data_IF_459031856059
#
_entry.id   IF_459031856059
#
_cell.length_a   1.000
_cell.length_b   1.000
_cell.length_c   1.000
_cell.angle_alpha   90.00
_cell.angle_beta   90.00
_cell.angle_gamma   90.00
#
_symmetry.space_group_name_H-M   'P 1'
#
loop_
_entity.id
_entity.type
_entity.pdbx_description
1 polymer ?
#
# COMPACT_ATOMS: atom_id res chain seq x y z
N UNK A 1 -42.87 -35.50 -46.76
CA UNK A 1 -42.24 -36.03 -45.46
C UNK A 1 -40.88 -34.82 -45.25
N UNK A 2 -40.52 -34.25 -44.64
CA UNK A 2 -39.26 -33.35 -44.07
C UNK A 2 -39.61 -32.76 -42.70
N UNK A 3 -38.32 -33.30 -41.99
CA UNK A 3 -38.70 -33.25 -40.41
C UNK A 3 -37.56 -32.09 -40.07
N UNK A 4 -37.81 -30.94 -39.70
CA UNK A 4 -36.81 -30.40 -38.97
C UNK A 4 -36.43 -30.80 -37.32
N UNK A 5 -35.45 -30.84 -37.53
CA UNK A 5 -34.61 -31.69 -35.93
C UNK A 5 -33.94 -30.31 -35.16
N UNK A 6 -34.46 -30.32 -33.97
CA UNK A 6 -34.54 -29.44 -32.92
C UNK A 6 -33.74 -30.40 -32.42
N UNK A 7 -32.19 -29.51 -32.31
CA UNK A 7 -31.15 -29.87 -31.29
C UNK A 7 -31.50 -29.34 -29.71
N UNK A 8 -30.84 -30.02 -28.87
CA UNK A 8 -30.82 -29.88 -27.63
C UNK A 8 -30.10 -28.36 -27.54
N UNK A 9 -30.38 -27.19 -27.19
CA UNK A 9 -29.81 -26.14 -26.32
C UNK A 9 -29.03 -26.70 -25.35
N UNK A 10 -28.15 -26.73 -24.71
CA UNK A 10 -27.35 -27.28 -23.53
C UNK A 10 -27.11 -25.33 -22.92
N UNK A 11 -28.25 -24.96 -22.42
CA UNK A 11 -28.31 -23.60 -21.47
C UNK A 11 -27.31 -24.51 -20.22
N UNK A 12 -26.08 -23.60 -20.18
CA UNK A 12 -25.05 -23.73 -19.16
C UNK A 12 -25.25 -22.08 -18.37
N UNK A 13 -26.50 -22.84 -17.90
CA UNK A 13 -26.90 -21.49 -16.74
C UNK A 13 -26.25 -21.38 -15.41
N UNK A 14 -25.05 -21.99 -15.70
CA UNK A 14 -23.94 -21.50 -14.38
C UNK A 14 -24.01 -20.45 -13.81
N UNK A 15 -24.28 -20.13 -12.26
CA UNK A 15 -23.61 -19.18 -11.64
C UNK A 15 -22.14 -17.97 -12.35
N UNK A 16 -22.33 -17.14 -12.64
CA UNK A 16 -21.09 -16.59 -12.85
C UNK A 16 -20.37 -16.12 -12.16
N UNK A 17 -20.55 -16.59 -10.68
CA UNK A 17 -19.46 -16.52 -9.71
C UNK A 17 -18.70 -17.90 -9.05
N UNK A 18 -19.22 -18.69 -10.54
CA UNK A 18 -18.11 -20.15 -10.05
C UNK A 18 -17.07 -20.17 -10.32
N UNK A 19 -16.55 -18.86 -11.16
CA UNK A 19 -15.45 -18.18 -11.74
C UNK A 19 -14.23 -17.35 -10.70
N UNK A 20 -15.27 -17.09 -9.53
CA UNK A 20 -14.57 -16.01 -8.71
C UNK A 20 -13.63 -16.11 -7.66
N UNK A 21 -13.48 -17.59 -7.69
CA UNK A 21 -12.68 -18.28 -6.85
C UNK A 21 -11.29 -18.66 -7.50
N UNK A 22 -10.29 -17.80 -8.37
CA UNK A 22 -8.96 -18.37 -8.81
C UNK A 22 -8.23 -19.09 -7.87
N UNK A 23 -7.53 -20.14 -8.33
CA UNK A 23 -7.03 -20.81 -7.79
C UNK A 23 -5.58 -20.43 -6.79
N UNK A 24 -5.80 -21.50 -5.84
CA UNK A 24 -4.72 -21.76 -4.37
C UNK A 24 -4.77 -19.91 -3.66
N UNK A 25 -5.61 -20.41 -2.55
CA UNK A 25 -5.82 -19.83 -1.57
C UNK A 25 -4.63 -20.72 -0.93
N UNK A 26 -3.36 -19.47 -0.36
CA UNK A 26 -2.46 -19.61 0.49
C UNK A 26 -2.90 -20.76 1.57
N UNK A 27 -2.90 -21.71 2.05
CA UNK A 27 -2.87 -22.31 3.41
C UNK A 27 -2.82 -21.57 4.78
N UNK A 28 -3.73 -21.20 4.43
CA UNK A 28 -3.41 -20.47 6.12
C UNK A 28 -2.69 -20.92 7.36
N UNK A 29 -1.61 -20.56 7.91
CA UNK A 29 -0.67 -21.44 8.34
C UNK A 29 -1.68 -21.37 10.05
N UNK A 30 -1.22 -22.75 10.36
CA UNK A 30 -2.00 -22.99 11.74
C UNK A 30 -1.13 -22.17 12.91
N UNK A 31 -1.88 -21.20 13.52
CA UNK A 31 -2.16 -20.44 14.79
C UNK A 31 -1.18 -21.29 16.19
N UNK A 32 -0.15 -21.35 15.84
CA UNK A 32 0.34 -22.41 17.26
C UNK A 32 0.27 -21.23 18.23
N UNK A 33 0.42 -19.92 17.79
CA UNK A 33 0.05 -19.06 19.26
C UNK A 33 -0.80 -18.08 18.78
N UNK A 34 -1.51 -17.42 20.29
CA UNK A 34 -2.43 -16.21 19.71
C UNK A 34 -1.63 -15.34 18.89
N UNK A 35 -1.86 -14.91 17.59
CA UNK A 35 -1.19 -13.90 16.68
C UNK A 35 -0.41 -13.18 18.32
N UNK A 36 0.72 -12.71 18.43
CA UNK A 36 1.19 -11.56 19.28
C UNK A 36 0.48 -10.12 19.02
N UNK A 37 -0.27 -10.00 19.28
CA UNK A 37 -1.43 -8.78 18.84
C UNK A 37 -0.52 -7.64 18.55
N UNK A 38 0.73 -7.79 19.47
CA UNK A 38 1.73 -6.41 19.31
C UNK A 38 2.33 -6.25 18.30
N UNK A 39 2.80 -7.36 17.52
CA UNK A 39 3.81 -7.12 16.45
C UNK A 39 3.39 -6.62 15.28
N UNK A 40 3.25 -5.46 14.57
CA UNK A 40 2.73 -5.06 13.30
C UNK A 40 2.76 -6.03 12.31
N UNK A 41 1.89 -5.49 11.59
CA UNK A 41 1.83 -6.88 10.11
C UNK A 41 2.91 -6.72 8.88
N UNK A 42 3.34 -5.18 8.75
CA UNK A 42 4.00 -4.53 7.84
C UNK A 42 4.97 -3.73 8.85
N UNK A 43 6.27 -3.53 8.52
CA UNK A 43 7.40 -2.64 8.35
C UNK A 43 7.83 -1.92 7.25
N UNK A 44 7.93 -0.74 7.21
CA UNK A 44 8.55 -0.08 5.47
C UNK A 44 9.65 0.76 6.39
N UNK A 45 10.80 0.91 4.81
CA UNK A 45 11.72 1.83 4.93
C UNK A 45 11.49 2.84 3.72
N UNK A 46 11.78 4.07 3.87
CA UNK A 46 11.87 5.33 2.93
C UNK A 46 13.40 5.99 3.04
N UNK A 47 13.83 5.84 1.69
CA UNK A 47 14.87 6.38 1.30
C UNK A 47 15.24 7.50 0.80
N UNK A 48 15.57 8.73 0.87
CA UNK A 48 15.62 9.70 -0.19
C UNK A 48 16.87 10.26 0.11
N UNK A 49 17.75 10.28 -0.69
CA UNK A 49 18.92 11.16 -0.45
C UNK A 49 19.79 10.91 -0.11
N UNK A 50 19.82 9.69 0.58
CA UNK A 50 20.83 9.11 1.99
C UNK A 50 20.18 9.36 3.00
N UNK A 51 19.46 9.81 3.72
CA UNK A 51 18.68 9.65 5.00
C UNK A 51 17.51 8.31 4.88
N UNK A 52 17.39 7.84 5.49
CA UNK A 52 16.52 6.66 5.68
C UNK A 52 15.51 6.50 6.75
N UNK A 53 14.22 7.16 6.31
CA UNK A 53 13.14 6.88 7.85
C UNK A 53 12.54 5.29 7.60
N UNK A 54 12.20 4.86 8.92
CA UNK A 54 11.43 3.26 9.15
C UNK A 54 10.41 3.76 10.26
N UNK A 55 9.33 2.46 9.81
CA UNK A 55 8.52 2.60 10.75
C UNK A 55 7.37 1.37 10.49
N UNK A 56 6.64 1.35 10.84
CA UNK A 56 5.14 -0.08 11.25
C UNK A 56 3.68 0.91 10.34
N UNK A 57 3.13 0.33 10.24
CA UNK A 57 1.79 0.69 10.07
C UNK A 57 0.96 1.13 11.81
N UNK A 58 0.11 1.90 11.70
CA UNK A 58 -0.57 2.54 12.89
C UNK A 58 -1.33 1.40 13.23
N UNK A 59 -1.58 1.15 14.55
CA UNK A 59 -2.59 -0.07 14.75
C UNK A 59 -3.32 1.23 15.86
N UNK A 60 -3.75 1.52 15.78
CA UNK A 60 -4.59 3.02 16.79
C UNK A 60 -5.92 2.96 16.42
N UNK A 61 -7.26 2.66 17.20
CA UNK A 61 -8.01 3.16 16.55
C UNK A 61 -8.59 4.72 15.99
N UNK A 62 -7.71 5.56 16.88
CA UNK A 62 -7.61 7.13 16.21
C UNK A 62 -6.46 6.84 14.39
N UNK A 63 -7.25 7.53 13.68
CA UNK A 63 -6.55 7.88 12.90
C UNK A 63 -5.20 9.00 12.81
N UNK A 64 -4.36 8.57 12.34
CA UNK A 64 -2.59 9.22 12.21
C UNK A 64 -3.17 10.19 11.61
N UNK A 65 -2.92 11.74 12.09
CA UNK A 65 -2.17 13.15 11.61
C UNK A 65 -1.68 12.96 10.92
N UNK A 66 -1.82 12.51 9.52
CA UNK A 66 -1.05 12.89 8.00
C UNK A 66 -0.78 14.67 7.73
N UNK A 67 0.39 14.64 6.83
CA UNK A 67 0.44 15.73 6.75
C UNK A 67 -0.61 16.21 5.05
N UNK A 68 -1.11 17.53 5.26
CA UNK A 68 -1.86 18.30 4.36
C UNK A 68 -2.37 17.01 3.00
N UNK A 69 -1.22 17.45 2.12
CA UNK A 69 -1.16 17.35 1.16
C UNK A 69 -1.27 15.71 0.80
N UNK A 70 -1.22 14.87 1.67
CA UNK A 70 -1.33 13.40 2.06
C UNK A 70 -2.65 13.11 2.31
N UNK A 71 -3.37 13.81 2.97
CA UNK A 71 -4.64 13.90 3.43
C UNK A 71 -5.51 13.98 2.62
N UNK A 72 -5.01 15.38 1.56
CA UNK A 72 -5.83 15.46 0.51
C UNK A 72 -5.91 14.59 -0.62
N UNK A 73 -4.79 13.79 -1.22
CA UNK A 73 -4.64 12.87 -1.63
C UNK A 73 -5.72 12.09 -1.88
N UNK A 74 -5.26 11.60 -0.16
CA UNK A 74 -6.18 10.41 -0.11
C UNK A 74 -7.78 10.34 0.20
N UNK A 75 -7.94 11.54 0.46
CA UNK A 75 -9.54 12.03 0.20
C UNK A 75 -10.24 11.86 -1.26
N UNK A 76 -8.97 12.37 -2.07
CA UNK A 76 -9.71 12.30 -3.54
C UNK A 76 -9.49 10.41 -3.81
N UNK A 77 -9.14 9.91 -3.68
CA UNK A 77 -8.95 8.65 -4.29
C UNK A 77 -10.47 7.78 -4.07
N UNK A 78 -10.73 7.21 -4.81
CA UNK A 78 -12.12 6.18 -5.42
C UNK A 78 -12.25 5.35 -4.53
N UNK A 79 -13.61 4.63 -4.55
CA UNK A 79 -13.36 3.54 -3.67
C UNK A 79 -12.87 2.37 -4.10
N UNK A 80 -12.29 2.01 -5.42
CA UNK A 80 -11.57 0.98 -6.11
C UNK A 80 -10.02 1.34 -5.97
N UNK A 81 -9.63 2.54 -5.03
CA UNK A 81 -8.32 2.71 -4.62
C UNK A 81 -8.31 2.55 -3.77
N UNK A 82 -8.90 2.63 -2.33
CA UNK A 82 -8.92 2.68 -1.23
C UNK A 82 -9.24 0.58 -0.32
N UNK A 83 -8.37 0.83 0.23
CA UNK A 83 -8.43 0.08 1.22
C UNK A 83 -9.32 0.20 2.16
N UNK A 84 -9.72 -1.09 3.23
CA UNK A 84 -10.47 -0.73 4.61
C UNK A 84 -8.77 0.14 5.89
N UNK A 85 -8.20 0.45 5.98
CA UNK A 85 -7.27 1.25 6.42
C UNK A 85 -6.43 2.00 5.75
N UNK A 86 -7.14 2.79 4.64
CA UNK A 86 -6.54 3.77 4.04
C UNK A 86 -5.61 4.74 4.35
N UNK A 87 -4.47 5.19 5.14
CA UNK A 87 -3.60 5.83 5.41
C UNK A 87 -3.50 5.78 6.87
N UNK A 88 -3.02 4.83 7.10
CA UNK A 88 -2.70 3.85 8.28
C UNK A 88 -1.28 2.85 8.15
N UNK A 89 -1.46 2.74 6.86
CA UNK A 89 -0.10 2.08 6.01
C UNK A 89 1.52 3.09 6.21
N UNK A 90 2.64 2.32 6.99
CA UNK A 90 3.86 2.55 6.76
C UNK A 90 3.97 3.14 6.05
N UNK A 91 4.12 3.04 4.53
CA UNK A 91 4.41 3.80 3.18
C UNK A 91 3.50 5.25 3.85
N UNK A 92 2.32 5.23 3.72
CA UNK A 92 1.88 6.94 3.42
C UNK A 92 2.37 7.65 5.11
N UNK A 93 3.05 6.78 6.02
CA UNK A 93 3.36 7.49 7.40
C UNK A 93 4.48 7.93 7.12
N UNK A 94 5.42 7.24 6.45
CA UNK A 94 7.13 7.64 6.25
C UNK A 94 6.83 8.63 5.03
N UNK A 95 6.26 8.80 4.48
CA UNK A 95 6.08 9.82 3.04
C UNK A 95 4.97 11.08 4.02
N UNK A 96 4.51 10.99 5.02
CA UNK A 96 3.86 12.24 5.55
C UNK A 96 4.74 12.58 6.32
N UNK A 97 5.78 12.23 7.27
CA UNK A 97 6.43 12.54 8.27
C UNK A 97 7.78 12.91 7.26
N UNK A 98 8.05 12.63 6.26
CA UNK A 98 8.87 13.51 5.69
C UNK A 98 8.83 14.91 5.10
N UNK A 99 7.69 14.36 4.57
CA UNK A 99 7.22 16.12 3.98
C UNK A 99 6.77 16.81 4.73
N UNK A 100 6.17 16.29 6.20
CA UNK A 100 6.19 16.98 7.40
C UNK A 100 7.50 18.02 7.96
N UNK A 101 8.47 17.05 8.15
CA UNK A 101 9.76 17.51 8.41
C UNK A 101 10.41 18.12 7.39
N UNK A 102 10.34 18.21 6.12
CA UNK A 102 10.61 19.12 5.03
C UNK A 102 9.64 20.74 5.25
N UNK A 103 8.60 20.82 5.43
CA UNK A 103 7.64 21.59 5.88
C UNK A 103 8.23 22.23 6.94
N UNK A 104 8.87 21.67 8.51
CA UNK A 104 9.46 22.26 9.26
C UNK A 104 10.78 23.35 8.86
N UNK A 105 11.70 22.27 8.29
CA UNK A 105 12.72 22.99 7.83
C UNK A 105 12.59 24.42 6.31
N UNK A 106 11.27 24.83 6.08
CA UNK A 106 11.38 25.76 5.24
C UNK A 106 11.67 26.97 5.49
N UNK A 107 12.32 28.22 5.03
CA UNK A 107 12.30 29.23 5.54
C UNK A 107 11.17 30.22 5.73
N UNK A 108 11.02 31.32 7.22
CA UNK A 108 10.12 31.86 7.54
C UNK A 108 9.40 32.68 6.22
N UNK A 109 9.84 32.72 5.23
CA UNK A 109 8.95 33.48 3.71
C UNK A 109 8.67 32.20 3.24
N UNK A 110 9.03 31.47 2.82
CA UNK A 110 8.08 29.94 2.41
C UNK A 110 7.30 29.29 3.10
N UNK A 111 7.53 29.66 4.53
CA UNK A 111 6.45 28.85 5.63
C UNK A 111 5.09 29.53 5.46
N UNK A 112 4.89 31.19 4.97
CA UNK A 112 3.91 31.44 4.85
C UNK A 112 2.75 31.07 4.09
N UNK A 113 3.10 30.09 3.36
CA UNK A 113 2.62 29.58 1.96
C UNK A 113 2.56 28.05 2.60
N UNK A 114 0.97 27.45 2.75
CA UNK A 114 1.19 26.01 2.05
C UNK A 114 1.88 25.26 1.09
N UNK A 115 2.82 23.87 1.68
CA UNK A 115 3.33 23.34 0.93
C UNK A 115 2.47 22.87 -0.37
N UNK A 116 3.29 22.90 -1.58
CA UNK A 116 2.77 23.05 -2.62
C UNK A 116 3.08 21.46 -3.18
N UNK A 117 2.43 20.79 -4.28
CA UNK A 117 2.66 19.64 -4.78
C UNK A 117 3.60 19.29 -5.71
N UNK A 118 4.14 20.53 -5.87
CA UNK A 118 5.54 20.25 -6.79
C UNK A 118 7.11 20.65 -5.99
N UNK A 119 6.84 21.25 -4.95
CA UNK A 119 7.91 20.84 -3.72
C UNK A 119 7.75 20.12 -2.93
N UNK A 120 6.54 19.35 -2.59
CA UNK A 120 6.35 17.52 -2.25
C UNK A 120 7.06 16.97 -3.35
N UNK A 121 6.62 17.13 -4.99
CA UNK A 121 7.39 15.85 -5.38
C UNK A 121 9.33 16.18 -5.31
N UNK A 122 9.80 17.47 -5.42
CA UNK A 122 10.99 17.93 -5.26
C UNK A 122 11.86 17.61 -3.90
N UNK A 123 11.02 17.63 -2.74
CA UNK A 123 11.14 16.67 -1.61
C UNK A 123 11.50 15.39 -1.66
N UNK A 124 10.67 15.01 -2.33
CA UNK A 124 10.76 13.27 -2.74
C UNK A 124 11.65 13.03 -3.90
N UNK A 125 12.31 13.74 -4.65
CA UNK A 125 12.84 13.28 -5.71
C UNK A 125 14.17 12.26 -5.45
N UNK A 126 14.05 11.36 -6.59
CA UNK A 126 14.63 9.82 -6.54
C UNK A 126 14.57 8.97 -4.89
N UNK A 127 13.32 9.56 -4.18
CA UNK A 127 13.00 8.65 -3.16
C UNK A 127 12.84 7.11 -3.35
N UNK A 128 12.89 6.38 -2.71
CA UNK A 128 12.79 4.77 -3.02
C UNK A 128 12.32 4.47 -1.16
N UNK A 129 11.26 3.62 -1.68
CA UNK A 129 10.18 2.90 -0.72
C UNK A 129 10.08 1.27 -0.76
N UNK A 130 10.33 0.71 0.02
CA UNK A 130 10.37 -0.76 0.26
C UNK A 130 9.18 -1.07 1.97
N UNK A 131 8.64 -2.32 1.58
CA UNK A 131 8.10 -2.33 2.67
C UNK A 131 8.55 -4.33 2.66
N UNK A 132 8.43 -4.77 4.27
CA UNK A 132 8.59 -6.24 4.92
C UNK A 132 7.73 -6.80 5.62
N UNK A 133 6.73 -8.13 5.09
CA UNK A 133 5.76 -8.67 5.91
C UNK A 133 6.73 -9.10 7.06
N UNK A 134 5.94 -8.78 8.71
CA UNK A 134 6.47 -8.95 10.05
C UNK A 134 5.11 -10.22 10.36
N UNK A 135 6.00 -11.19 10.35
CA UNK A 135 5.05 -12.16 10.92
C UNK A 135 5.71 -13.11 11.94
N UNK A 136 5.22 -14.14 12.77
CA UNK A 136 5.59 -14.96 14.02
C UNK A 136 6.71 -15.74 13.28
N UNK A 137 7.32 -16.03 14.22
CA UNK A 137 8.63 -16.41 14.17
C UNK A 137 8.50 -18.29 13.69
N UNK A 138 9.09 -18.22 12.89
CA UNK A 138 9.33 -19.73 11.57
C UNK A 138 7.88 -19.38 10.21
N UNK A 139 7.54 -18.33 10.42
CA UNK A 139 7.13 -18.00 9.02
C UNK A 139 7.48 -17.48 8.04
N UNK A 140 7.06 -18.18 6.62
CA UNK A 140 7.83 -17.99 5.87
C UNK A 140 7.51 -16.90 4.77
N UNK A 141 6.71 -16.17 4.97
CA UNK A 141 6.52 -15.00 4.85
C UNK A 141 7.15 -13.87 5.24
N UNK A 142 7.61 -14.30 6.52
CA UNK A 142 8.40 -13.02 7.32
C UNK A 142 9.31 -12.51 6.45
N UNK A 143 9.37 -11.25 6.62
CA UNK A 143 10.82 -10.45 5.97
C UNK A 143 10.90 -10.68 4.15
N UNK A 144 9.75 -10.93 3.43
CA UNK A 144 9.54 -11.17 2.18
C UNK A 144 8.90 -9.70 2.11
N UNK A 145 8.80 -9.16 0.62
CA UNK A 145 8.56 -8.32 0.47
C UNK A 145 7.24 -7.83 0.28
N UNK A 146 6.99 -6.88 0.89
CA UNK A 146 5.22 -6.49 1.16
C UNK A 146 4.88 -5.33 0.03
N UNK A 147 3.88 -5.99 -1.06
CA UNK A 147 3.48 -4.70 -2.18
C UNK A 147 2.53 -4.31 -1.02
N UNK A 148 2.81 -2.74 -1.66
CA UNK A 148 1.95 -1.74 -0.82
C UNK A 148 0.62 -1.90 -1.41
N UNK A 149 -0.08 -1.23 -0.83
CA UNK A 149 -1.61 -1.50 -1.21
C UNK A 149 -1.90 -0.45 -2.28
N UNK A 150 -3.42 -0.60 -2.58
CA UNK A 150 -3.59 0.60 -3.94
C UNK A 150 -3.89 1.64 -3.50
N UNK A 151 -3.95 2.47 -2.53
CA UNK A 151 -3.81 3.85 -1.81
C UNK A 151 -2.51 4.34 -1.93
N UNK A 152 -1.54 3.52 -1.48
CA UNK A 152 0.14 3.57 -0.91
C UNK A 152 0.77 3.27 -2.44
N UNK A 153 0.43 2.61 -3.75
CA UNK A 153 0.93 2.42 -4.68
C UNK A 153 0.62 3.99 -5.38
N UNK A 154 -0.74 4.05 -5.27
CA UNK A 154 -1.22 5.59 -5.99
C UNK A 154 -0.42 6.97 -5.37
N UNK A 155 -0.21 6.56 -4.13
CA UNK A 155 0.21 7.94 -3.37
C UNK A 155 1.98 8.07 -3.85
N UNK A 156 1.87 6.59 -3.96
CA UNK A 156 3.62 6.50 -4.29
C UNK A 156 3.88 7.39 -5.40
N UNK A 157 3.26 6.65 -7.01
CA UNK A 157 3.59 7.48 -7.85
C UNK A 157 2.76 8.86 -8.01
N UNK A 158 1.80 9.74 -7.32
CA UNK A 158 1.39 10.79 -7.04
C UNK A 158 2.87 11.45 -6.46
N UNK A 159 3.58 11.20 -6.47
CA UNK A 159 4.56 11.77 -5.46
C UNK A 159 6.38 11.26 -6.16
N UNK A 160 5.84 10.43 -6.91
CA UNK A 160 7.44 10.10 -7.87
C UNK A 160 8.02 9.30 -6.70
N UNK A 161 7.55 8.59 -5.31
CA UNK A 161 8.54 7.41 -4.68
C UNK A 161 8.79 6.31 -5.67
N UNK A 162 9.55 5.81 -5.45
CA UNK A 162 9.65 4.29 -6.61
C UNK A 162 9.85 3.61 -5.64
N UNK A 163 8.74 2.52 -5.53
CA UNK A 163 8.82 1.75 -5.03
C UNK A 163 9.93 0.13 -5.52
N UNK A 164 10.59 -0.26 -4.14
CA UNK A 164 11.60 -1.30 -4.60
C UNK A 164 11.37 -2.58 -3.80
N UNK A 165 11.32 -3.57 -4.67
CA UNK A 165 11.30 -4.78 -4.33
C UNK A 165 12.77 -5.62 -4.61
N UNK A 166 13.51 -5.73 -3.03
CA UNK A 166 14.97 -5.74 -2.87
C UNK A 166 15.51 -7.10 -3.47
N UNK A 167 14.24 -7.94 -3.65
CA UNK A 167 14.24 -9.46 -3.89
C UNK A 167 14.07 -9.92 -5.42
N UNK A 168 13.32 -8.69 -6.32
CA UNK A 168 13.73 -9.05 -7.78
C UNK A 168 14.90 -8.74 -7.92
N UNK A 169 14.99 -9.62 -9.09
CA UNK A 169 16.49 -9.87 -9.79
C UNK A 169 16.88 -8.04 -10.48
N UNK A 170 17.78 -7.65 -10.55
CA UNK A 170 18.67 -6.05 -11.02
C UNK A 170 18.02 -6.75 -12.37
N UNK A 171 16.96 -5.56 -13.31
CA UNK A 171 16.91 -5.93 -15.04
C UNK A 171 17.84 -4.42 -15.39
#
# INVERSE_FOLDING_TARGET
MNATQTGPHTNHSGDPRIGWSHDETPHAPTLRHRRDGILPTIAAALSVRGATLTGTAARSDQPPTLHPLVQDFLDTLTSGERDRFTGRCAEALLISRHLAAVDAARSRRAARKPMTNGEARKALKQAKLTARRIREDGDPLHGSFAAPCRACTALSAHFGVRIVDPTAPED
#
